data_IF_490062878937
#
_entry.id   IF_490062878937
#
_cell.length_a   1.000
_cell.length_b   1.000
_cell.length_c   1.000
_cell.angle_alpha   90.00
_cell.angle_beta   90.00
_cell.angle_gamma   90.00
#
_symmetry.space_group_name_H-M   'P 1'
#
loop_
_entity.id
_entity.type
_entity.pdbx_description
1 polymer ?
#
# COMPACT_ATOMS: atom_id res chain seq x y z
N UNK A 1 -3.54 10.36 30.56
CA UNK A 1 -2.23 9.97 29.53
C UNK A 1 -2.01 10.88 28.69
N UNK A 2 -0.31 10.76 28.68
CA UNK A 2 0.16 11.75 27.74
C UNK A 2 0.06 11.31 26.36
N UNK A 3 -0.58 11.96 25.67
CA UNK A 3 -0.93 11.81 24.58
C UNK A 3 0.50 11.75 23.62
N UNK A 4 0.73 10.94 22.85
CA UNK A 4 1.65 10.15 21.99
C UNK A 4 1.76 11.50 20.92
N UNK A 5 2.50 12.48 20.88
CA UNK A 5 2.46 13.33 19.39
C UNK A 5 3.45 12.27 18.69
N UNK A 6 2.25 11.56 17.75
CA UNK A 6 2.03 10.66 16.60
C UNK A 6 1.76 11.09 15.41
N UNK A 7 1.53 10.79 14.53
CA UNK A 7 0.95 11.12 13.31
C UNK A 7 -0.42 10.35 13.36
N UNK A 8 -0.40 9.20 14.09
CA UNK A 8 -1.40 7.98 14.10
C UNK A 8 -2.52 9.07 15.14
N UNK A 9 -2.19 9.37 16.14
CA UNK A 9 -2.99 9.97 17.47
C UNK A 9 -3.62 11.39 17.06
N UNK A 10 -2.45 12.18 16.25
CA UNK A 10 -2.61 13.55 16.05
C UNK A 10 -3.63 14.03 14.27
N UNK A 11 -3.07 12.91 13.51
CA UNK A 11 -3.69 13.26 12.26
C UNK A 11 -4.84 11.67 11.88
N UNK A 12 -3.89 10.71 11.44
CA UNK A 12 -4.81 9.62 11.06
C UNK A 12 -5.89 9.34 11.93
N UNK A 13 -5.98 9.02 13.41
CA UNK A 13 -7.42 8.70 14.06
C UNK A 13 -7.96 9.84 13.82
N UNK A 14 -8.09 11.26 14.00
CA UNK A 14 -8.91 12.45 14.22
C UNK A 14 -9.77 12.40 12.45
N UNK A 15 -8.68 11.80 11.72
CA UNK A 15 -9.21 11.61 9.69
C UNK A 15 -10.35 10.72 9.70
N UNK A 16 -9.99 9.74 10.32
CA UNK A 16 -10.69 8.72 10.03
C UNK A 16 -12.04 8.64 11.21
N UNK A 17 -11.97 9.52 12.06
CA UNK A 17 -13.08 9.59 13.11
C UNK A 17 -14.27 10.41 12.11
N UNK A 18 -13.68 11.37 11.90
CA UNK A 18 -14.33 12.76 10.40
C UNK A 18 -14.90 11.77 9.55
N UNK A 19 -14.39 10.97 8.99
CA UNK A 19 -15.12 10.22 7.75
C UNK A 19 -16.02 9.00 8.00
N UNK A 20 -15.92 8.82 9.36
CA UNK A 20 -16.90 7.96 10.50
C UNK A 20 -18.56 7.99 10.34
N UNK A 21 -18.05 10.12 10.56
CA UNK A 21 -19.15 10.60 10.96
C UNK A 21 -19.68 11.14 9.51
N UNK A 22 -19.10 10.83 8.39
CA UNK A 22 -20.38 11.32 7.21
C UNK A 22 -19.98 9.68 6.62
N UNK A 23 -20.69 8.71 7.12
CA UNK A 23 -20.58 7.10 6.81
C UNK A 23 -19.71 6.70 6.14
N UNK A 24 -18.41 6.55 5.94
CA UNK A 24 -17.47 6.20 5.50
C UNK A 24 -16.76 5.26 6.78
N UNK A 25 -16.49 4.12 6.08
CA UNK A 25 -15.51 3.18 7.07
C UNK A 25 -14.19 2.77 6.61
N UNK A 26 -13.37 3.05 7.17
CA UNK A 26 -11.91 2.59 7.26
C UNK A 26 -11.43 1.14 7.19
N UNK A 27 -10.42 0.47 6.61
CA UNK A 27 -10.35 -0.79 6.54
C UNK A 27 -8.80 -1.00 6.77
N UNK A 28 -7.83 -1.54 7.25
CA UNK A 28 -6.46 -1.44 7.51
C UNK A 28 -5.69 -2.29 6.52
N UNK A 29 -5.03 -1.55 5.17
CA UNK A 29 -4.31 -2.01 4.23
C UNK A 29 -3.36 -2.90 4.97
N UNK A 30 -2.58 -3.03 6.04
CA UNK A 30 -1.16 -3.43 6.57
C UNK A 30 -2.23 -5.06 6.86
N UNK A 31 -3.81 -5.36 7.60
CA UNK A 31 -3.82 -6.52 7.60
C UNK A 31 -4.99 -6.98 6.53
N UNK A 32 -4.95 -6.05 5.26
CA UNK A 32 -5.79 -7.08 4.13
C UNK A 32 -5.35 -8.31 3.71
N UNK A 33 -6.59 -8.84 3.23
CA UNK A 33 -6.60 -9.72 2.41
C UNK A 33 -6.54 -9.86 0.77
N UNK A 34 -5.39 -10.69 -0.28
CA UNK A 34 -5.54 -9.97 -0.96
C UNK A 34 -6.29 -10.87 -2.35
N UNK A 35 -6.68 -11.01 -3.74
CA UNK A 35 -7.12 -11.44 -4.40
C UNK A 35 -8.51 -11.56 -4.47
N UNK A 36 -9.16 -11.96 -5.56
CA UNK A 36 -10.76 -11.68 -6.17
C UNK A 36 -12.14 -11.49 -5.27
N UNK A 37 -11.57 -12.17 -4.10
CA UNK A 37 -12.15 -12.02 -2.39
C UNK A 37 -11.46 -11.54 -1.46
N UNK A 38 -10.60 -10.69 -2.23
CA UNK A 38 -9.72 -9.59 -0.64
C UNK A 38 -10.47 -9.04 -0.16
N UNK A 39 -9.83 -8.41 1.07
CA UNK A 39 -10.21 -7.09 1.70
C UNK A 39 -10.78 -5.88 0.48
N UNK A 40 -9.64 -5.79 0.23
CA UNK A 40 -9.46 -4.24 -0.82
C UNK A 40 -9.47 -4.69 -2.28
N UNK A 41 -9.83 -5.72 -2.03
CA UNK A 41 -10.05 -6.63 -4.22
C UNK A 41 -8.70 -5.92 -4.73
N UNK A 42 -7.63 -6.20 -4.21
CA UNK A 42 -6.14 -5.85 -4.73
C UNK A 42 -5.79 -7.68 -5.18
N UNK A 43 -4.94 -7.83 -6.02
CA UNK A 43 -4.11 -9.14 -6.11
C UNK A 43 -3.13 -8.91 -5.37
N UNK A 44 -2.44 -7.99 -5.28
CA UNK A 44 -0.95 -7.36 -4.51
C UNK A 44 -0.77 -5.80 -3.54
N UNK A 45 -0.02 -6.04 -2.83
CA UNK A 45 0.49 -4.92 -1.93
C UNK A 45 0.71 -3.53 -2.62
N UNK A 46 1.42 -3.91 -4.64
CA UNK A 46 1.99 -3.16 -5.07
C UNK A 46 1.37 -1.90 -5.82
N UNK A 47 -0.13 -2.44 -6.07
CA UNK A 47 -1.06 -1.66 -6.76
C UNK A 47 -1.52 -0.19 -6.34
N UNK A 48 -0.69 -0.26 -4.71
CA UNK A 48 -1.50 0.99 -4.50
C UNK A 48 -0.35 2.04 -4.66
N UNK A 49 0.64 1.46 -5.44
CA UNK A 49 1.91 2.19 -6.07
C UNK A 49 1.59 2.64 -7.32
N UNK A 50 2.01 4.02 -8.50
CA UNK A 50 2.06 4.04 -9.83
C UNK A 50 3.57 3.60 -10.03
N UNK A 51 3.96 2.25 -10.14
CA UNK A 51 5.36 2.13 -10.64
C UNK A 51 5.91 3.26 -11.81
N UNK A 52 4.97 3.54 -12.28
CA UNK A 52 5.92 4.37 -13.38
C UNK A 52 6.13 5.84 -13.49
N UNK A 53 5.81 6.68 -11.98
CA UNK A 53 5.60 7.77 -11.52
C UNK A 53 6.36 7.89 -10.24
N UNK A 54 6.60 6.82 -9.47
CA UNK A 54 7.25 6.83 -7.83
C UNK A 54 8.88 6.70 -8.24
N UNK A 55 9.42 7.34 -6.93
CA UNK A 55 10.90 7.29 -6.99
C UNK A 55 11.22 5.87 -6.73
N UNK A 56 12.57 5.60 -7.47
CA UNK A 56 13.34 4.69 -6.97
C UNK A 56 13.27 3.80 -5.81
N UNK A 57 13.30 4.50 -4.53
CA UNK A 57 13.79 4.07 -3.60
C UNK A 57 12.15 3.32 -2.61
N UNK A 58 11.52 3.86 -3.40
CA UNK A 58 10.24 3.40 -3.14
C UNK A 58 9.54 1.85 -3.76
N UNK A 59 10.15 1.93 -5.23
CA UNK A 59 10.21 0.92 -6.06
C UNK A 59 10.34 -0.64 -5.36
N UNK A 60 11.89 -0.28 -5.23
CA UNK A 60 12.59 -1.16 -4.43
C UNK A 60 12.35 -2.49 -3.51
N UNK A 61 11.78 -1.40 -2.11
CA UNK A 61 11.30 -1.91 -1.44
C UNK A 61 9.50 -3.02 -1.37
N UNK A 62 9.29 -2.63 -2.34
CA UNK A 62 7.74 -3.24 -2.41
C UNK A 62 7.55 -4.17 -4.00
N UNK A 63 8.67 -4.69 -3.76
CA UNK A 63 9.09 -5.51 -5.23
C UNK A 63 9.44 -6.90 -4.40
N UNK A 64 8.14 -7.29 -3.83
CA UNK A 64 7.78 -8.88 -3.43
C UNK A 64 6.74 -9.55 -4.20
N UNK A 65 6.31 -8.86 -5.33
CA UNK A 65 5.50 -9.31 -6.80
C UNK A 65 6.18 -10.60 -6.93
N UNK A 66 4.62 -11.33 -7.71
CA UNK A 66 5.07 -12.77 -8.28
C UNK A 66 6.01 -12.65 -9.27
N UNK A 67 7.29 -12.76 -9.44
CA UNK A 67 7.91 -13.34 -10.69
C UNK A 67 7.31 -14.40 -11.53
N UNK A 68 6.33 -13.72 -12.36
CA UNK A 68 6.59 -14.66 -13.77
C UNK A 68 7.56 -15.01 -14.48
N UNK A 69 8.29 -15.79 -14.34
CA UNK A 69 9.81 -16.66 -14.79
C UNK A 69 10.99 -15.92 -14.77
N UNK A 70 10.63 -15.37 -13.56
CA UNK A 70 11.86 -14.91 -12.86
C UNK A 70 12.05 -13.52 -13.05
N UNK A 71 11.11 -13.17 -13.72
CA UNK A 71 11.41 -11.45 -14.13
C UNK A 71 10.40 -10.52 -13.85
N UNK A 72 10.77 -9.33 -13.12
CA UNK A 72 9.95 -8.36 -12.74
C UNK A 72 9.64 -7.31 -13.82
N UNK A 73 8.39 -7.90 -13.98
CA UNK A 73 7.39 -7.38 -15.48
C UNK A 73 7.17 -5.21 -14.71
N UNK A 74 7.46 -5.20 -13.11
CA UNK A 74 7.18 -3.49 -12.70
C UNK A 74 8.71 -3.33 -13.85
N UNK A 75 7.77 -2.33 -14.83
CA UNK A 75 8.90 -1.37 -16.34
C UNK A 75 10.00 -0.67 -15.30
N UNK A 76 9.96 -0.84 -14.03
CA UNK A 76 10.54 -0.05 -13.22
C UNK A 76 12.16 -0.64 -12.22
N UNK A 77 12.11 -2.17 -12.58
CA UNK A 77 13.18 -2.68 -12.11
C UNK A 77 14.78 -2.38 -12.64
N UNK A 78 15.46 -1.50 -11.90
CA UNK A 78 16.66 -1.46 -12.33
C UNK A 78 17.90 -2.71 -12.81
N UNK A 79 17.46 -3.73 -12.26
CA UNK A 79 17.84 -5.06 -12.15
C UNK A 79 17.11 -6.12 -13.63
N UNK A 80 17.50 -6.20 -14.64
CA UNK A 80 17.42 -7.37 -15.54
C UNK A 80 16.61 -7.08 -17.10
N UNK A 81 17.41 -6.12 -17.35
CA UNK A 81 17.13 -6.60 -19.26
C UNK A 81 18.18 -6.98 -19.43
N UNK A 82 18.04 -8.55 -19.34
CA UNK A 82 18.73 -9.62 -20.59
C UNK A 82 17.68 -9.75 -21.78
#
# INVERSE_FOLDING_TARGET
MPHAYTEDQLVEQPAIGLLAEIGWSAVSALEETFGATGTLLRETKGEVVDCANVVSPLVNNECELPHQDGLCHCGACPVGSA
#
